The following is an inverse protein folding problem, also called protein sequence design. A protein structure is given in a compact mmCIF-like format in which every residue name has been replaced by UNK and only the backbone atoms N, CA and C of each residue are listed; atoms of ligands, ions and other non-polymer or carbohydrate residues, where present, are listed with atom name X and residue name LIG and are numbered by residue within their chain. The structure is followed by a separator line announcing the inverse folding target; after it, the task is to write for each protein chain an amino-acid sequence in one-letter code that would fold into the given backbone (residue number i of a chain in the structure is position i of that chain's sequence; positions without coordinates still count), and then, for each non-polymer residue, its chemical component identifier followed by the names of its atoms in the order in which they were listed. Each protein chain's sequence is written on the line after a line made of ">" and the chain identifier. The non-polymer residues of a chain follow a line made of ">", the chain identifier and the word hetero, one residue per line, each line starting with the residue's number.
data_IF_939877546065
#
_entry.id   IF_939877546065
#
_cell.length_a   1.000
_cell.length_b   1.000
_cell.length_c   1.000
_cell.angle_alpha   90.00
_cell.angle_beta   90.00
_cell.angle_gamma   90.00
#
_symmetry.space_group_name_H-M   'P 1'
#
loop_
_entity.id
_entity.type
_entity.pdbx_description
1 polymer ?
#
# COMPACT_ATOMS: atom_id res chain seq x y z
N UNK A 1 -6.15 -53.01 37.73
CA UNK A 1 -5.95 -52.68 39.13
C UNK A 1 -4.45 -53.27 39.67
N UNK A 2 -3.59 -52.52 39.33
CA UNK A 2 -2.21 -51.74 39.87
C UNK A 2 -1.90 -50.86 39.72
N UNK A 3 -1.67 -50.39 41.64
CA UNK A 3 -1.63 -49.39 42.61
C UNK A 3 -0.09 -48.51 41.42
N UNK A 4 -0.31 -47.59 41.51
CA UNK A 4 0.72 -46.15 41.15
C UNK A 4 0.65 -45.42 42.51
N UNK A 5 1.04 -45.47 42.98
CA UNK A 5 1.91 -44.43 44.15
C UNK A 5 2.49 -43.03 43.24
N UNK A 6 2.36 -42.13 43.32
CA UNK A 6 3.29 -40.56 43.19
C UNK A 6 4.54 -40.66 44.11
N UNK A 7 5.92 -40.28 43.20
CA UNK A 7 6.52 -39.96 43.76
C UNK A 7 6.90 -38.57 43.88
N UNK A 8 7.45 -37.81 45.26
CA UNK A 8 7.77 -36.49 45.25
C UNK A 8 8.76 -36.09 44.90
N UNK A 9 8.83 -35.37 44.35
CA UNK A 9 10.00 -34.35 44.02
C UNK A 9 9.97 -33.30 44.76
N UNK A 10 12.24 -33.32 45.43
CA UNK A 10 12.05 -32.26 46.25
C UNK A 10 12.94 -30.92 45.64
N UNK A 11 12.24 -29.94 45.31
CA UNK A 11 12.77 -28.28 45.28
C UNK A 11 14.16 -28.27 46.14
N UNK A 12 15.40 -28.15 45.47
CA UNK A 12 16.60 -27.54 46.25
C UNK A 12 16.64 -25.98 45.73
N UNK A 13 16.20 -25.13 46.53
CA UNK A 13 16.62 -24.00 46.28
C UNK A 13 18.19 -23.66 45.74
N UNK A 14 18.88 -23.36 44.85
CA UNK A 14 20.19 -22.42 45.04
C UNK A 14 19.61 -20.97 44.17
N UNK A 15 19.99 -20.06 44.93
CA UNK A 15 20.44 -18.77 44.78
C UNK A 15 21.99 -17.89 44.52
N UNK A 16 22.06 -17.48 43.38
CA UNK A 16 23.13 -17.06 43.42
C UNK A 16 23.30 -15.57 42.36
N UNK A 17 23.42 -13.93 42.98
CA UNK A 17 22.88 -13.29 42.34
C UNK A 17 24.34 -12.73 41.09
N UNK A 18 23.56 -12.40 39.68
CA UNK A 18 24.74 -11.80 38.80
C UNK A 18 24.12 -10.47 38.28
N UNK A 19 24.39 -9.09 38.58
CA UNK A 19 24.28 -8.13 38.65
C UNK A 19 23.49 -7.89 36.47
N UNK A 20 22.64 -7.24 36.78
CA UNK A 20 22.41 -6.18 35.66
C UNK A 20 23.30 -5.08 36.02
N UNK A 21 23.31 -4.96 34.48
CA UNK A 21 23.80 -3.64 34.33
C UNK A 21 22.68 -3.10 32.69
N UNK A 22 21.69 -2.29 33.35
CA UNK A 22 20.33 -2.13 32.92
C UNK A 22 20.82 -0.95 31.86
N UNK A 23 20.92 -1.06 30.14
CA UNK A 23 21.16 -0.40 29.18
C UNK A 23 19.39 -0.26 28.95
N UNK A 24 18.62 1.07 29.65
CA UNK A 24 17.38 0.97 29.14
C UNK A 24 17.32 1.90 27.88
N UNK A 25 17.48 1.33 26.81
CA UNK A 25 17.27 1.86 25.33
C UNK A 25 15.65 2.06 25.51
N UNK A 26 15.08 3.71 25.99
CA UNK A 26 13.90 4.01 25.61
C UNK A 26 13.22 3.88 24.03
N UNK A 27 12.57 3.02 23.98
CA UNK A 27 11.82 3.06 22.67
C UNK A 27 11.08 4.61 22.96
N UNK A 28 11.23 5.44 22.07
CA UNK A 28 10.48 6.46 21.69
C UNK A 28 9.93 6.27 20.69
N UNK A 29 8.40 5.65 20.95
CA UNK A 29 7.40 5.27 20.15
C UNK A 29 6.74 6.72 19.82
N UNK A 30 7.13 7.26 18.89
CA UNK A 30 6.79 8.25 17.73
C UNK A 30 5.39 7.33 17.74
N UNK A 31 3.97 8.01 19.09
CA UNK A 31 2.36 7.68 18.13
C UNK A 31 2.09 8.24 16.51
N UNK A 32 2.08 7.60 15.72
CA UNK A 32 2.16 7.36 14.64
C UNK A 32 0.14 8.38 14.33
N UNK A 33 -0.05 9.39 14.80
CA UNK A 33 -1.07 10.19 14.62
C UNK A 33 -0.63 11.57 13.94
N UNK A 34 -0.01 11.57 13.68
CA UNK A 34 0.92 13.33 12.68
C UNK A 34 0.08 12.84 10.96
N UNK A 35 -0.27 13.63 10.34
CA UNK A 35 -0.60 13.66 9.50
C UNK A 35 0.44 13.69 8.06
N UNK A 36 0.12 12.29 7.60
CA UNK A 36 1.38 12.14 6.84
C UNK A 36 1.14 12.26 5.59
N UNK A 37 2.63 13.53 5.36
CA UNK A 37 3.30 13.62 4.20
C UNK A 37 3.77 12.38 3.27
N UNK A 38 3.14 12.24 1.82
CA UNK A 38 3.29 11.06 1.23
C UNK A 38 4.78 11.43 0.39
N UNK A 39 5.47 10.93 0.88
CA UNK A 39 7.26 10.75 0.06
C UNK A 39 7.05 9.73 -0.80
N UNK A 40 7.36 9.98 -2.28
CA UNK A 40 7.34 8.91 -3.48
C UNK A 40 8.85 8.41 -2.72
N UNK A 41 9.16 7.29 -1.73
CA UNK A 41 10.12 6.37 -2.05
C UNK A 41 10.11 6.00 -2.60
N UNK A 42 11.20 5.20 -3.44
CA UNK A 42 11.16 3.91 -4.22
C UNK A 42 11.82 2.94 -3.54
N UNK A 43 11.14 1.95 -3.92
CA UNK A 43 11.53 0.54 -3.26
C UNK A 43 13.15 0.14 -4.41
N UNK A 44 14.16 1.08 -2.84
CA UNK A 44 15.26 0.12 -3.38
C UNK A 44 15.47 -1.04 -2.12
N UNK A 45 15.21 -2.19 -3.07
CA UNK A 45 15.55 -3.34 -2.37
C UNK A 45 17.31 -3.38 -1.88
N UNK A 46 17.83 -3.50 -0.50
CA UNK A 46 19.11 -3.74 -0.23
C UNK A 46 19.70 -5.26 -1.04
N UNK A 47 20.61 -4.74 -2.05
CA UNK A 47 21.67 -5.56 -2.93
C UNK A 47 22.36 -5.75 -1.90
N UNK A 48 23.00 -6.87 -2.05
CA UNK A 48 24.18 -8.10 -1.07
C UNK A 48 25.10 -8.11 -1.17
N UNK A 49 25.80 -7.04 -0.33
CA UNK A 49 27.15 -6.79 -0.27
C UNK A 49 28.11 -8.64 0.31
N UNK A 50 28.66 -9.45 -0.45
CA UNK A 50 29.25 -10.39 -0.22
C UNK A 50 30.75 -10.40 0.03
N UNK A 51 31.42 -10.02 1.05
CA UNK A 51 32.20 -9.74 1.59
C UNK A 51 33.45 -11.48 0.82
N UNK A 52 34.24 -11.29 -0.12
CA UNK A 52 35.30 -12.03 -1.10
C UNK A 52 36.80 -11.88 -0.34
N UNK A 53 37.80 -12.98 0.68
CA UNK A 53 38.43 -12.76 0.57
C UNK A 53 39.49 -13.10 -0.07
N UNK A 54 40.87 -12.33 -0.39
CA UNK A 54 42.15 -12.37 -0.90
C UNK A 54 42.48 -13.59 -2.14
N UNK A 55 43.07 -12.23 -2.86
CA UNK A 55 43.62 -13.05 -4.28
C UNK A 55 44.34 -12.06 -5.12
N UNK A 56 45.25 -11.60 -4.66
CA UNK A 56 46.47 -10.85 -5.64
C UNK A 56 46.33 -11.09 -7.24
N UNK A 57 46.16 -10.19 -8.16
CA UNK A 57 47.08 -9.74 -8.94
C UNK A 57 46.52 -9.02 -9.92
N UNK A 58 47.59 -8.03 -9.98
CA UNK A 58 47.38 -6.50 -11.17
C UNK A 58 46.65 -5.72 -11.95
N UNK A 59 46.67 -4.68 -12.53
CA UNK A 59 45.97 -3.52 -12.53
C UNK A 59 45.54 -2.95 -13.87
N UNK A 60 44.35 -2.84 -14.70
CA UNK A 60 44.28 -1.56 -15.67
C UNK A 60 43.16 -1.91 -15.87
N UNK A 61 41.74 -1.43 -15.40
CA UNK A 61 40.66 -1.13 -16.47
C UNK A 61 40.05 0.80 -15.61
N UNK A 62 40.02 1.22 -16.42
CA UNK A 62 39.76 2.53 -16.25
C UNK A 62 38.17 2.27 -16.35
N UNK A 63 37.52 2.68 -15.14
CA UNK A 63 35.99 2.61 -15.76
C UNK A 63 35.88 3.68 -15.61
N UNK A 64 35.53 4.68 -16.88
CA UNK A 64 35.07 6.33 -17.00
C UNK A 64 33.72 5.89 -16.33
N UNK A 65 33.55 6.51 -14.87
CA UNK A 65 31.89 6.89 -15.11
C UNK A 65 31.51 8.21 -15.45
N UNK A 66 30.57 7.16 -16.72
CA UNK A 66 29.63 8.03 -17.25
C UNK A 66 28.27 8.70 -15.83
N UNK A 67 28.37 9.66 -15.66
CA UNK A 67 27.76 10.94 -15.01
C UNK A 67 26.01 10.79 -16.05
N UNK A 68 25.12 10.10 -15.11
CA UNK A 68 24.06 10.66 -16.16
C UNK A 68 23.75 11.96 -15.88
N UNK A 69 23.26 12.50 -17.19
CA UNK A 69 22.85 13.81 -17.22
C UNK A 69 21.95 14.35 -16.02
N UNK A 70 22.48 15.12 -15.01
CA UNK A 70 21.49 16.61 -14.09
C UNK A 70 19.81 16.61 -14.57
N UNK A 71 19.15 16.49 -13.74
CA UNK A 71 17.75 16.61 -13.37
C UNK A 71 17.32 17.18 -14.19
N UNK A 72 18.18 18.45 -14.88
CA UNK A 72 17.20 19.65 -16.11
C UNK A 72 17.24 18.90 -17.11
N UNK A 73 17.16 17.85 -18.09
CA UNK A 73 16.63 17.43 -18.56
C UNK A 73 15.75 16.55 -19.07
N UNK A 74 15.11 15.90 -18.24
CA UNK A 74 13.59 15.51 -18.41
C UNK A 74 12.67 16.12 -18.73
N UNK A 75 12.73 17.94 -18.75
CA UNK A 75 11.34 18.55 -19.09
C UNK A 75 11.40 19.04 -21.04
N UNK A 76 12.30 18.40 -21.42
CA UNK A 76 12.57 18.81 -23.21
C UNK A 76 11.87 17.94 -24.27
N UNK A 77 11.84 16.70 -23.76
CA UNK A 77 11.64 15.36 -24.62
C UNK A 77 9.93 15.20 -24.52
N UNK A 78 8.86 16.04 -24.30
CA UNK A 78 7.39 15.81 -24.37
C UNK A 78 7.02 16.59 -25.64
N UNK A 79 7.64 17.25 -25.97
CA UNK A 79 6.59 18.40 -27.06
C UNK A 79 6.49 17.79 -28.74
N UNK A 80 6.76 16.66 -28.77
CA UNK A 80 5.84 15.93 -29.96
C UNK A 80 4.65 14.98 -29.93
N UNK A 81 4.01 14.49 -28.84
CA UNK A 81 2.51 14.59 -28.70
C UNK A 81 1.30 15.52 -29.27
N UNK A 82 1.10 15.19 -30.00
CA UNK A 82 -0.49 15.58 -30.53
C UNK A 82 -0.99 16.44 -29.39
N UNK A 83 -1.19 17.92 -29.65
CA UNK A 83 -1.42 19.12 -28.57
C UNK A 83 -2.96 18.64 -28.10
N UNK A 84 -2.83 17.72 -26.58
CA UNK A 84 -4.08 18.05 -26.44
C UNK A 84 -4.56 19.05 -25.85
N UNK A 85 -5.82 18.97 -26.29
CA UNK A 85 -6.50 20.42 -25.61
C UNK A 85 -6.55 20.56 -24.07
N UNK A 86 -5.96 21.85 -23.75
CA UNK A 86 -6.76 21.80 -22.06
C UNK A 86 -7.98 21.56 -21.78
N UNK A 87 -8.33 21.70 -20.18
CA UNK A 87 -9.34 21.32 -19.79
C UNK A 87 -10.78 22.47 -20.28
N UNK A 88 -10.53 23.33 -19.74
CA UNK A 88 -11.40 24.61 -20.46
C UNK A 88 -12.05 24.26 -21.96
N UNK A 89 -10.76 24.43 -22.53
CA UNK A 89 -11.31 24.14 -24.42
C UNK A 89 -11.79 23.24 -24.36
N UNK A 90 -11.33 22.13 -23.93
CA UNK A 90 -11.93 20.55 -24.28
C UNK A 90 -13.57 20.76 -23.52
N UNK A 91 -13.51 21.17 -22.43
CA UNK A 91 -15.43 21.02 -21.83
C UNK A 91 -15.55 21.54 -22.82
N UNK A 92 -15.32 23.03 -23.20
CA UNK A 92 -16.14 23.82 -24.41
C UNK A 92 -16.36 23.61 -25.72
N UNK A 93 -15.34 22.25 -26.15
CA UNK A 93 -15.26 21.64 -27.54
C UNK A 93 -14.76 23.01 -28.33
N UNK A 94 -13.56 23.75 -28.28
CA UNK A 94 -13.19 24.49 -28.90
C UNK A 94 -11.63 24.28 -29.13
N UNK A 95 -11.24 25.12 -30.12
CA UNK A 95 -9.80 24.73 -30.64
C UNK A 95 -8.97 24.98 -29.32
N UNK A 96 -8.06 24.61 -28.83
CA UNK A 96 -6.76 24.98 -28.18
C UNK A 96 -5.83 25.38 -29.14
N UNK A 97 -5.43 26.50 -28.94
CA UNK A 97 -4.28 26.88 -29.50
C UNK A 97 -3.55 27.47 -28.21
N UNK A 98 -1.80 26.81 -28.67
CA UNK A 98 -0.65 27.00 -27.20
C UNK A 98 -0.62 28.66 -27.78
N UNK A 99 -0.47 28.85 -26.76
CA UNK A 99 0.47 30.60 -26.89
C UNK A 99 1.78 30.69 -25.64
N UNK A 100 2.65 31.47 -25.82
CA UNK A 100 3.75 31.48 -25.14
C UNK A 100 3.14 31.75 -23.22
N UNK A 101 4.05 31.11 -22.62
CA UNK A 101 3.80 31.11 -21.18
C UNK A 101 3.04 30.48 -20.46
N UNK A 102 2.80 29.13 -21.52
CA UNK A 102 1.90 27.52 -20.52
C UNK A 102 0.41 28.10 -20.73
N UNK A 103 -0.56 28.71 -20.86
CA UNK A 103 -1.46 29.08 -21.47
C UNK A 103 -1.57 29.14 -22.98
N UNK A 104 -3.37 28.64 -23.06
CA UNK A 104 -3.82 28.65 -24.49
C UNK A 104 -4.28 30.31 -24.35
N UNK A 105 -4.82 30.28 -25.96
CA UNK A 105 -5.32 31.90 -26.51
C UNK A 105 -6.56 31.99 -26.11
N UNK A 106 -7.57 31.08 -25.86
CA UNK A 106 -8.52 31.13 -25.55
C UNK A 106 -8.56 31.65 -24.40
N UNK A 107 -7.98 30.56 -22.88
CA UNK A 107 -7.99 30.92 -21.39
C UNK A 107 -7.30 31.90 -20.87
N UNK A 108 -6.09 32.70 -22.08
CA UNK A 108 -5.99 34.16 -22.01
C UNK A 108 -6.54 35.11 -22.22
N UNK A 109 -7.64 34.87 -22.96
CA UNK A 109 -8.51 36.29 -23.32
C UNK A 109 -9.69 36.35 -22.54
N UNK A 110 -9.82 34.75 -21.62
CA UNK A 110 -11.67 34.80 -21.21
C UNK A 110 -10.89 35.00 -19.51
N UNK A 111 -9.66 35.28 -19.11
CA UNK A 111 -8.71 35.60 -18.19
C UNK A 111 -9.11 34.33 -16.93
N UNK A 112 -8.71 32.70 -17.82
CA UNK A 112 -9.02 32.13 -17.00
C UNK A 112 -7.27 31.82 -16.27
N UNK A 113 -7.46 31.53 -15.02
CA UNK A 113 -5.90 31.30 -14.06
C UNK A 113 -4.98 30.44 -14.85
N UNK A 114 -4.27 30.72 -15.30
CA UNK A 114 -2.78 29.69 -15.65
C UNK A 114 -3.06 28.61 -15.29
N UNK A 115 -3.15 28.64 -14.12
CA UNK A 115 -3.35 27.02 -12.83
C UNK A 115 -4.37 26.11 -13.66
N UNK A 116 -5.82 26.43 -14.18
CA UNK A 116 -6.70 26.15 -14.74
C UNK A 116 -6.51 25.71 -15.99
N UNK A 117 -5.23 26.31 -16.94
CA UNK A 117 -5.09 25.69 -17.99
C UNK A 117 -4.65 24.37 -18.41
N UNK A 118 -4.75 23.51 -17.81
CA UNK A 118 -4.36 22.34 -17.53
C UNK A 118 -4.46 21.11 -19.26
N UNK A 119 -3.96 21.09 -19.68
CA UNK A 119 -3.52 20.45 -20.79
C UNK A 119 -3.75 18.55 -20.13
N UNK A 120 -3.05 18.34 -19.34
CA UNK A 120 -2.99 16.88 -18.92
C UNK A 120 -4.54 16.19 -18.64
N UNK A 121 -4.85 15.32 -18.29
CA UNK A 121 -5.89 14.48 -18.77
C UNK A 121 -5.95 14.14 -16.97
N UNK A 122 -6.88 13.98 -16.25
CA UNK A 122 -7.09 12.88 -15.16
C UNK A 122 -6.64 11.23 -15.45
N UNK A 123 -7.24 10.96 -16.91
CA UNK A 123 -7.33 9.58 -17.29
C UNK A 123 -5.90 9.22 -17.30
N UNK A 124 -4.95 10.24 -17.86
CA UNK A 124 -3.58 9.80 -18.36
C UNK A 124 -2.84 9.48 -17.11
N UNK A 125 -2.80 10.27 -16.10
CA UNK A 125 -1.64 10.20 -14.94
C UNK A 125 -2.80 9.05 -14.03
N UNK A 126 -2.52 7.77 -13.87
CA UNK A 126 -3.08 6.64 -13.42
C UNK A 126 -1.85 6.43 -12.45
N UNK A 127 -2.25 6.70 -11.18
CA UNK A 127 -1.17 6.96 -10.18
C UNK A 127 -0.75 5.06 -9.68
N UNK A 128 -2.04 4.32 -9.83
CA UNK A 128 -2.07 3.13 -9.80
C UNK A 128 -1.65 2.24 -10.83
N UNK A 129 -0.94 2.78 -12.10
CA UNK A 129 -0.76 2.17 -12.97
C UNK A 129 0.16 0.74 -12.86
N UNK A 130 0.86 0.95 -12.48
CA UNK A 130 1.98 0.09 -12.06
C UNK A 130 1.62 -1.19 -11.24
N UNK A 131 0.29 -1.27 -10.83
CA UNK A 131 0.02 -2.71 -9.93
C UNK A 131 -0.54 -3.71 -10.93
N UNK A 132 -0.73 -2.79 -12.48
CA UNK A 132 -1.34 -3.72 -13.30
C UNK A 132 -0.07 -4.06 -14.03
N UNK A 133 0.95 -3.63 -13.93
CA UNK A 133 2.26 -4.54 -14.86
C UNK A 133 2.51 -5.93 -14.26
N UNK A 134 2.49 -6.84 -15.67
CA UNK A 134 2.95 -7.96 -15.20
C UNK A 134 4.25 -8.19 -14.91
N UNK A 135 5.06 -8.13 -14.66
CA UNK A 135 6.45 -8.01 -13.94
C UNK A 135 6.06 -7.90 -12.35
N UNK A 136 5.78 -6.56 -12.17
CA UNK A 136 5.30 -6.50 -10.62
C UNK A 136 4.74 -7.61 -10.16
N UNK A 137 3.30 -7.55 -10.52
CA UNK A 137 2.60 -8.91 -10.21
C UNK A 137 3.28 -10.04 -9.93
N UNK A 138 4.02 -10.43 -10.77
CA UNK A 138 4.46 -11.69 -10.63
C UNK A 138 5.59 -11.61 -9.52
N UNK A 139 6.16 -10.36 -9.10
CA UNK A 139 7.19 -10.51 -7.81
C UNK A 139 6.73 -11.02 -6.58
N UNK A 140 5.03 -10.42 -6.58
CA UNK A 140 3.81 -10.88 -5.47
C UNK A 140 3.37 -11.93 -5.74
N UNK A 141 2.97 -12.85 -6.39
CA UNK A 141 2.24 -13.79 -6.31
C UNK A 141 2.61 -14.90 -6.10
N UNK A 142 4.38 -14.79 -5.91
CA UNK A 142 4.48 -16.79 -5.94
C UNK A 142 3.39 -17.81 -6.46
N UNK A 143 3.60 -17.65 -7.86
CA UNK A 143 2.36 -18.66 -8.13
C UNK A 143 2.99 -20.04 -8.36
N UNK A 144 4.59 -20.54 -8.31
CA UNK A 144 5.17 -21.95 -8.05
C UNK A 144 5.41 -22.24 -6.79
N UNK A 145 4.74 -22.55 -6.00
CA UNK A 145 4.35 -23.24 -4.54
C UNK A 145 3.86 -24.38 -4.58
N UNK A 146 4.41 -25.80 -3.79
CA UNK A 146 4.18 -26.77 -3.90
C UNK A 146 3.21 -27.02 -2.65
N UNK A 147 1.98 -26.81 -2.75
CA UNK A 147 1.12 -27.02 -1.92
C UNK A 147 1.27 -28.49 -1.12
N UNK A 148 0.92 -28.19 -0.04
CA UNK A 148 1.19 -29.85 1.31
C UNK A 148 -0.18 -30.15 1.65
N UNK A 149 -0.92 -28.83 2.63
CA UNK A 149 -1.78 -29.45 3.17
C UNK A 149 -2.87 -28.11 2.81
N UNK A 150 -3.93 -28.16 2.89
CA UNK A 150 -4.81 -26.96 2.58
C UNK A 150 -5.80 -26.55 3.90
N UNK A 151 -6.01 -25.27 4.64
CA UNK A 151 -6.88 -24.87 5.63
C UNK A 151 -7.55 -23.97 5.62
N UNK A 152 -8.27 -23.12 6.24
CA UNK A 152 -8.89 -21.84 6.36
C UNK A 152 -8.37 -21.02 7.31
N UNK A 153 -8.08 -19.77 7.23
CA UNK A 153 -7.80 -18.84 7.67
C UNK A 153 -9.07 -17.45 7.81
N UNK A 154 -9.04 -17.01 9.41
CA UNK A 154 -9.29 -15.35 8.88
C UNK A 154 -8.17 -14.61 9.02
N UNK A 155 -8.55 -12.90 8.48
CA UNK A 155 -7.41 -12.47 8.50
C UNK A 155 -8.38 -11.05 8.74
N UNK A 156 -8.03 -9.79 9.52
CA UNK A 156 -8.41 -8.38 9.43
C UNK A 156 -7.11 -7.46 9.15
N UNK A 157 -6.99 -6.37 9.22
CA UNK A 157 -6.53 -5.42 9.02
C UNK A 157 -6.53 -4.53 10.43
N UNK A 158 -7.76 -5.17 11.46
CA UNK A 158 -7.75 -4.25 12.93
C UNK A 158 -8.78 -5.70 13.60
N UNK A 159 -8.07 -5.79 14.51
CA UNK A 159 -8.47 -6.80 15.95
C UNK A 159 -10.04 -6.56 15.96
N UNK A 160 -10.89 -5.41 16.15
CA UNK A 160 -12.14 -5.27 16.58
C UNK A 160 -13.01 -5.02 14.41
N UNK A 161 -11.92 -4.99 13.54
CA UNK A 161 -12.21 -4.97 12.09
C UNK A 161 -13.15 -5.94 11.76
N UNK A 162 -13.33 -5.59 10.10
CA UNK A 162 -13.83 -6.82 9.21
C UNK A 162 -13.00 -7.79 9.01
N UNK A 163 -13.63 -9.13 8.95
CA UNK A 163 -12.57 -10.25 8.53
C UNK A 163 -12.43 -10.78 7.71
N UNK A 164 -11.49 -11.40 6.77
CA UNK A 164 -11.50 -11.74 5.60
C UNK A 164 -11.15 -13.19 5.78
N UNK A 165 -12.21 -14.36 5.78
CA UNK A 165 -12.30 -15.81 5.24
C UNK A 165 -11.24 -15.99 4.12
N UNK A 166 -10.07 -16.84 4.38
CA UNK A 166 -9.55 -16.74 2.58
C UNK A 166 -9.31 -18.87 3.03
N UNK A 167 -9.24 -19.62 1.87
CA UNK A 167 -8.19 -20.81 1.82
C UNK A 167 -6.84 -20.81 1.64
N UNK A 168 -6.47 -20.97 2.58
CA UNK A 168 -4.84 -21.17 2.50
C UNK A 168 -4.10 -22.71 2.20
N UNK A 169 -2.97 -22.53 1.78
CA UNK A 169 -2.05 -23.82 1.97
C UNK A 169 -0.79 -23.92 2.16
N UNK A 170 -0.31 -25.04 3.20
CA UNK A 170 1.22 -24.74 3.51
C UNK A 170 2.13 -25.17 2.20
N UNK A 171 2.78 -24.41 2.18
CA UNK A 171 4.06 -24.97 1.08
C UNK A 171 5.46 -24.93 1.47
N UNK A 172 5.99 -25.44 1.24
CA UNK A 172 7.60 -25.77 1.61
C UNK A 172 8.50 -24.47 0.55
N UNK A 173 9.30 -23.80 1.95
CA UNK A 173 9.96 -22.71 1.06
C UNK A 173 11.23 -23.14 0.63
N UNK A 174 11.67 -22.21 -0.41
CA UNK A 174 12.59 -22.25 -1.23
C UNK A 174 13.22 -21.28 -1.20
N UNK A 175 13.69 -20.02 -0.16
CA UNK A 175 14.12 -18.77 -0.17
C UNK A 175 13.54 -18.49 1.23
N UNK A 176 14.74 -17.77 1.67
CA UNK A 176 14.19 -16.88 3.31
C UNK A 176 13.43 -15.68 2.97
N UNK A 177 13.64 -15.33 1.79
CA UNK A 177 12.65 -14.14 1.82
C UNK A 177 11.21 -14.83 1.78
N UNK A 178 10.54 -15.82 1.12
CA UNK A 178 9.23 -16.26 1.88
C UNK A 178 8.59 -16.77 3.24
N UNK A 179 9.75 -16.34 4.10
CA UNK A 179 8.65 -17.03 5.34
C UNK A 179 9.62 -15.64 6.59
N UNK A 180 9.94 -14.69 5.31
CA UNK A 180 11.09 -13.20 6.99
C UNK A 180 9.83 -12.06 6.13
N UNK A 181 9.24 -11.33 7.29
CA UNK A 181 8.41 -9.69 7.08
C UNK A 181 9.46 -9.03 7.79
N UNK A 182 9.80 -8.48 6.88
CA UNK A 182 11.02 -7.12 6.77
C UNK A 182 9.99 -6.20 7.44
N UNK A 183 10.63 -5.23 8.22
CA UNK A 183 10.02 -3.74 8.81
C UNK A 183 10.90 -2.93 9.23
N UNK A 184 11.37 -1.34 8.77
CA UNK A 184 11.63 -0.29 9.14
C UNK A 184 11.88 -0.30 10.56
N UNK A 185 13.42 0.02 11.33
CA UNK A 185 13.37 0.10 12.74
C UNK A 185 14.10 1.77 12.54
N UNK A 186 14.09 2.69 13.53
CA UNK A 186 15.53 3.67 13.61
C UNK A 186 16.58 3.60 13.27
N UNK A 187 17.48 2.17 13.44
CA UNK A 187 18.78 1.77 13.02
C UNK A 187 19.10 1.20 11.99
N UNK A 188 17.99 0.66 11.02
CA UNK A 188 17.57 0.42 9.71
C UNK A 188 16.97 -0.93 9.40
N UNK A 189 16.51 -1.80 9.39
CA UNK A 189 15.86 -3.10 9.11
C UNK A 189 15.78 -3.55 9.69
N UNK A 190 14.97 -4.63 9.89
CA UNK A 190 14.62 -5.78 10.80
C UNK A 190 13.73 -6.49 10.55
N UNK A 191 13.67 -8.23 10.47
CA UNK A 191 12.36 -8.60 10.29
C UNK A 191 11.82 -9.99 11.81
N UNK A 192 10.88 -10.42 11.29
CA UNK A 192 10.36 -11.50 12.34
C UNK A 192 10.12 -12.84 10.92
N UNK A 193 10.54 -13.90 11.81
CA UNK A 193 10.23 -15.07 10.73
C UNK A 193 8.72 -15.30 10.76
N UNK A 194 7.88 -16.08 10.03
CA UNK A 194 6.52 -15.62 9.50
C UNK A 194 6.54 -18.15 9.27
N UNK A 195 5.91 -18.02 9.16
CA UNK A 195 5.10 -19.79 8.97
C UNK A 195 4.93 -19.90 7.38
N UNK A 196 4.84 -20.67 7.10
CA UNK A 196 4.99 -21.02 5.14
C UNK A 196 3.32 -21.03 4.86
N UNK A 197 2.31 -20.38 4.95
CA UNK A 197 1.47 -20.25 4.68
C UNK A 197 1.40 -19.37 3.19
N UNK A 198 0.61 -19.68 2.08
CA UNK A 198 -0.29 -18.67 0.90
C UNK A 198 -1.46 -19.09 1.17
N UNK A 199 -2.42 -18.20 0.30
CA UNK A 199 -3.38 -18.69 -0.84
C UNK A 199 -3.41 -19.85 -1.07
N UNK A 200 -4.44 -20.57 -1.36
CA UNK A 200 -4.51 -21.97 -1.65
C UNK A 200 -5.14 -21.58 -3.65
N UNK A 201 -5.81 -20.62 -3.57
CA UNK A 201 -6.24 -19.71 -5.02
C UNK A 201 -5.40 -18.35 -4.61
N UNK A 202 -4.05 -18.24 -5.56
CA UNK A 202 -3.33 -16.94 -6.06
C UNK A 202 -4.52 -16.00 -6.29
N UNK A 203 -5.25 -16.09 -7.03
CA UNK A 203 -6.39 -15.15 -7.75
C UNK A 203 -7.44 -15.33 -6.64
N UNK A 204 -8.04 -14.69 -5.49
CA UNK A 204 -9.30 -14.50 -5.22
C UNK A 204 -10.26 -13.52 -6.17
N UNK A 205 -11.31 -14.13 -5.76
CA UNK A 205 -12.27 -13.67 -6.35
C UNK A 205 -12.31 -12.30 -6.28
N UNK A 206 -12.37 -11.02 -6.68
CA UNK A 206 -12.39 -9.56 -6.82
C UNK A 206 -13.49 -8.94 -6.11
N UNK A 207 -14.77 -9.98 -6.36
CA UNK A 207 -16.11 -9.22 -5.29
C UNK A 207 -15.61 -9.32 -4.19
N UNK A 208 -14.50 -10.83 -3.54
CA UNK A 208 -14.61 -10.94 -2.27
C UNK A 208 -14.05 -9.85 -1.58
N UNK A 209 -13.06 -9.47 -2.43
CA UNK A 209 -12.03 -8.14 -1.99
C UNK A 209 -12.94 -7.32 -1.96
N UNK A 210 -13.99 -7.03 -2.66
CA UNK A 210 -14.74 -5.41 -3.01
C UNK A 210 -15.65 -5.29 -1.69
N UNK A 211 -16.46 -6.61 -1.61
CA UNK A 211 -17.11 -6.87 -0.47
C UNK A 211 -16.23 -6.68 1.17
N UNK A 212 -14.99 -7.27 1.43
CA UNK A 212 -14.43 -6.67 2.35
C UNK A 212 -13.80 -5.00 2.29
N UNK A 213 -13.59 -4.59 1.32
CA UNK A 213 -13.23 -3.07 1.35
C UNK A 213 -14.73 -2.50 1.73
N UNK A 214 -15.54 -2.88 1.02
CA UNK A 214 -16.93 -1.94 1.72
C UNK A 214 -17.26 -1.94 3.12
N UNK A 215 -16.71 -3.40 3.60
CA UNK A 215 -16.99 -3.73 5.07
C UNK A 215 -16.01 -2.56 5.82
N UNK A 216 -14.72 -2.94 5.56
CA UNK A 216 -13.52 -1.75 5.96
C UNK A 216 -14.07 -0.42 5.88
N UNK A 217 -14.19 0.14 4.87
CA UNK A 217 -15.07 1.80 5.15
C UNK A 217 -16.15 1.79 6.07
N UNK A 218 -17.03 0.97 5.91
CA UNK A 218 -17.43 1.89 7.33
C UNK A 218 -17.11 1.33 8.96
N UNK A 219 -16.11 0.60 8.70
CA UNK A 219 -15.14 0.30 10.32
C UNK A 219 -14.73 1.68 10.48
N UNK A 220 -13.72 2.26 9.39
CA UNK A 220 -12.48 3.44 9.33
C UNK A 220 -13.66 4.32 9.19
N UNK A 221 -14.91 4.90 9.26
CA UNK A 221 -15.27 5.39 9.00
C UNK A 221 -16.19 6.03 10.55
N UNK A 222 -16.66 5.33 11.20
CA UNK A 222 -16.85 4.63 12.38
C UNK A 222 -15.43 5.20 13.61
N UNK A 223 -14.31 5.07 13.26
CA UNK A 223 -13.04 5.13 13.61
C UNK A 223 -12.79 6.87 13.49
N UNK A 224 -12.89 7.58 12.52
CA UNK A 224 -12.57 9.19 11.95
C UNK A 224 -13.87 9.80 12.99
N UNK A 225 -15.13 9.44 13.23
CA UNK A 225 -16.00 10.23 14.65
C UNK A 225 -15.22 10.94 14.99
N UNK A 226 -14.20 10.14 16.26
CA UNK A 226 -13.23 11.12 17.23
C UNK A 226 -12.38 12.25 16.77
N UNK A 227 -11.84 11.72 15.27
CA UNK A 227 -10.84 12.92 14.98
C UNK A 227 -11.14 14.64 14.55
N UNK A 228 -10.30 15.45 14.90
CA UNK A 228 -10.82 16.69 14.23
C UNK A 228 -10.11 17.01 12.87
N UNK A 229 -9.32 16.06 12.40
CA UNK A 229 -9.20 16.22 10.66
C UNK A 229 -10.17 16.69 10.15
N UNK A 230 -9.44 17.46 9.10
CA UNK A 230 -10.22 17.91 7.59
C UNK A 230 -11.07 16.96 7.06
N UNK A 231 -11.06 15.59 6.81
CA UNK A 231 -11.31 14.37 6.56
C UNK A 231 -12.72 14.34 6.72
N UNK A 232 -12.80 14.62 8.12
CA UNK A 232 -13.94 14.37 8.59
C UNK A 232 -15.13 15.42 8.29
N UNK A 233 -14.87 16.73 7.83
CA UNK A 233 -15.60 17.34 7.09
C UNK A 233 -16.36 16.65 6.08
N UNK A 234 -14.98 16.37 5.26
CA UNK A 234 -15.28 15.52 3.77
C UNK A 234 -16.21 14.44 4.20
N UNK A 235 -15.93 13.29 5.52
CA UNK A 235 -16.87 12.68 5.49
C UNK A 235 -18.52 12.74 5.69
N UNK A 236 -18.66 14.00 6.36
CA UNK A 236 -19.95 14.42 7.05
C UNK A 236 -20.69 14.63 5.24
N UNK A 237 -20.12 15.38 4.45
CA UNK A 237 -20.49 15.80 3.19
C UNK A 237 -20.68 14.29 2.69
N UNK A 238 -19.87 13.62 2.63
CA UNK A 238 -19.98 12.19 1.41
C UNK A 238 -20.26 11.14 2.95
N UNK A 239 -21.28 10.72 3.31
CA UNK A 239 -21.95 9.75 3.67
C UNK A 239 -21.64 8.70 3.19
N UNK A 240 -21.44 7.17 4.23
CA UNK A 240 -20.87 5.91 3.64
C UNK A 240 -22.42 5.73 2.54
N UNK A 241 -23.65 5.81 2.65
CA UNK A 241 -24.95 5.66 2.43
C UNK A 241 -25.05 6.68 1.05
N UNK A 242 -23.91 7.58 0.62
CA UNK A 242 -24.57 7.95 -1.01
C UNK A 242 -24.68 6.99 -2.14
N UNK A 243 -25.67 7.59 -2.86
CA UNK A 243 -26.44 7.17 -3.65
C UNK A 243 -24.90 7.61 -4.69
N UNK A 244 -24.75 8.81 -4.55
CA UNK A 244 -23.53 9.29 -5.74
C UNK A 244 -22.45 7.88 -5.80
N UNK A 245 -22.45 7.60 -7.52
CA UNK A 245 -21.13 6.66 -8.04
C UNK A 245 -20.21 6.67 -7.84
N UNK A 246 -19.84 8.54 -7.85
CA UNK A 246 -18.45 8.69 -7.82
C UNK A 246 -18.05 8.85 -6.61
N UNK A 247 -18.66 9.30 -5.75
CA UNK A 247 -18.33 9.92 -3.98
C UNK A 247 -18.17 7.73 -3.60
N UNK A 248 -18.85 7.33 -3.66
CA UNK A 248 -18.75 5.94 -3.22
C UNK A 248 -17.75 5.54 -4.09
N UNK A 249 -17.34 5.27 -5.37
CA UNK A 249 -15.83 4.83 -5.99
C UNK A 249 -14.66 5.19 -4.90
N UNK A 250 -14.54 7.18 -4.76
CA UNK A 250 -13.99 7.55 -3.75
C UNK A 250 -13.52 7.49 -2.30
N UNK A 251 -14.32 7.01 -1.97
CA UNK A 251 -14.56 6.25 -0.72
C UNK A 251 -13.91 4.85 -0.32
N UNK A 252 -14.64 4.24 -1.36
CA UNK A 252 -14.32 2.84 -1.62
C UNK A 252 -12.02 3.07 -2.12
N UNK A 253 -11.93 3.88 -2.92
CA UNK A 253 -10.32 3.87 -3.00
C UNK A 253 -9.67 4.31 -1.57
N UNK A 254 -10.16 5.14 -0.57
CA UNK A 254 -9.85 5.45 0.49
C UNK A 254 -9.27 4.62 1.16
N UNK A 255 -10.88 3.93 1.65
CA UNK A 255 -10.59 2.70 2.47
C UNK A 255 -10.03 1.47 2.11
N UNK A 256 -9.84 1.20 0.53
CA UNK A 256 -8.72 0.12 0.40
C UNK A 256 -7.08 0.47 0.56
N UNK A 257 -6.78 2.05 0.30
CA UNK A 257 -5.50 2.32 0.49
C UNK A 257 -5.40 1.95 2.15
N UNK A 258 -6.04 2.77 2.80
CA UNK A 258 -6.24 2.80 4.23
C UNK A 258 -5.84 0.84 4.79
N UNK A 259 -6.74 0.01 4.44
CA UNK A 259 -5.96 -1.06 4.13
C UNK A 259 -4.76 -1.63 4.03
N UNK A 260 -4.31 -1.40 2.69
CA UNK A 260 -3.13 -1.31 2.49
C UNK A 260 -1.91 -1.16 3.61
N UNK A 261 -2.09 -0.02 4.05
CA UNK A 261 -1.31 0.98 4.72
C UNK A 261 -1.28 -0.10 6.14
N UNK A 262 -2.45 -0.30 6.48
CA UNK A 262 -2.74 -0.96 8.02
C UNK A 262 -1.66 -2.50 7.93
N UNK A 263 -1.79 -3.17 6.67
CA UNK A 263 -0.98 -4.61 6.66
C UNK A 263 -2.49 -5.83 7.40
N UNK A 264 -1.99 -6.87 7.13
CA UNK A 264 -2.66 -7.76 7.51
C UNK A 264 -2.32 -8.74 8.80
N UNK A 265 -3.86 -8.48 9.51
CA UNK A 265 -3.08 -9.85 10.69
C UNK A 265 -4.10 -10.86 10.69
N UNK A 266 -3.60 -12.08 11.63
CA UNK A 266 -4.41 -13.16 11.57
C UNK A 266 -5.26 -12.53 12.63
N UNK A 267 -6.80 -13.41 12.95
CA UNK A 267 -7.57 -13.32 13.30
C UNK A 267 -8.34 -14.96 13.54
N UNK A 268 -8.98 -14.47 14.91
CA UNK A 268 -10.13 -15.82 15.09
C UNK A 268 -9.18 -16.67 16.23
N UNK A 269 -9.39 -18.25 16.36
CA UNK A 269 -8.47 -18.74 17.25
C UNK A 269 -7.51 -19.69 16.37
N UNK A 270 -7.61 -19.87 15.15
CA UNK A 270 -6.51 -20.48 14.35
C UNK A 270 -5.37 -19.74 13.63
N UNK A 271 -4.15 -19.11 14.06
CA UNK A 271 -3.41 -18.83 13.47
C UNK A 271 -2.23 -19.20 12.65
N UNK A 272 -2.60 -20.19 11.71
CA UNK A 272 -1.54 -20.91 11.47
C UNK A 272 -0.13 -21.20 11.52
N UNK A 273 0.19 -20.92 12.98
CA UNK A 273 1.52 -21.01 13.79
C UNK A 273 2.12 -19.93 14.16
N UNK A 274 1.46 -18.95 13.73
CA UNK A 274 1.98 -17.08 13.98
C UNK A 274 1.80 -17.52 15.39
N UNK A 275 2.13 -16.22 16.05
CA UNK A 275 2.50 -15.73 17.02
C UNK A 275 2.37 -14.44 17.34
N UNK A 276 1.78 -13.41 18.93
CA UNK A 276 1.76 -12.18 19.45
C UNK A 276 3.28 -11.77 19.11
N UNK A 277 3.60 -10.90 18.81
CA UNK A 277 4.51 -9.96 18.42
C UNK A 277 4.55 -9.39 19.82
N UNK A 278 5.70 -9.91 20.47
CA UNK A 278 5.64 -8.90 22.20
C UNK A 278 6.74 -8.41 21.98
N UNK A 279 7.79 -7.93 21.12
CA UNK A 279 8.65 -7.03 20.75
C UNK A 279 7.85 -5.71 20.80
N UNK A 280 8.32 -4.84 21.73
CA UNK A 280 7.58 -3.67 22.00
C UNK A 280 8.40 -2.78 21.55
N UNK A 281 9.62 -2.56 20.68
CA UNK A 281 10.12 -1.77 19.69
C UNK A 281 9.37 -2.10 18.15
N UNK A 282 9.20 -3.43 18.06
CA UNK A 282 8.26 -3.85 16.81
C UNK A 282 7.29 -2.88 16.28
N UNK A 283 7.09 -2.28 14.92
CA UNK A 283 5.62 -1.83 14.80
C UNK A 283 4.64 -2.80 14.64
N UNK A 284 5.01 -3.87 14.40
CA UNK A 284 3.69 -4.93 14.66
C UNK A 284 3.51 -5.60 16.12
N UNK A 285 4.18 -4.85 17.44
CA UNK A 285 4.13 -5.16 18.46
C UNK A 285 2.02 -5.52 18.72
N UNK A 286 2.09 -6.20 19.99
CA UNK A 286 0.72 -6.80 20.27
C UNK A 286 -0.34 -7.32 18.92
N UNK A 287 0.43 -7.52 17.88
CA UNK A 287 -0.25 -8.19 16.83
C UNK A 287 0.30 -9.50 15.91
N UNK A 288 -0.95 -9.93 15.89
CA UNK A 288 -0.62 -11.61 14.67
C UNK A 288 -0.29 -11.38 13.64
N UNK A 289 1.14 -11.23 12.96
CA UNK A 289 0.88 -10.37 11.62
C UNK A 289 0.79 -12.10 11.08
N UNK A 290 0.25 -11.55 9.18
CA UNK A 290 -0.28 -12.20 8.14
C UNK A 290 1.21 -13.31 7.85
N UNK A 291 0.88 -14.95 7.53
CA UNK A 291 2.40 -15.19 7.01
C UNK A 291 2.65 -14.28 5.46
N UNK A 292 4.28 -13.92 5.61
CA UNK A 292 4.69 -12.97 4.48
C UNK A 292 3.95 -13.54 2.97
N UNK A 293 4.24 -14.42 2.56
CA UNK A 293 3.67 -15.39 1.44
C UNK A 293 2.45 -14.49 1.45
N UNK A 294 1.52 -14.85 2.21
CA UNK A 294 -0.11 -14.51 2.14
C UNK A 294 -0.53 -13.52 2.18
N UNK A 295 0.03 -12.48 2.90
CA UNK A 295 0.18 -11.13 3.00
C UNK A 295 0.54 -10.39 1.43
N UNK A 296 1.56 -10.98 0.54
CA UNK A 296 1.72 -10.25 -0.26
C UNK A 296 0.50 -10.50 -1.40
N UNK A 297 0.32 -11.42 -1.47
CA UNK A 297 -0.87 -12.01 -2.04
C UNK A 297 -1.92 -11.45 -2.33
N UNK A 298 -2.28 -11.43 -1.01
CA UNK A 298 -3.70 -10.31 0.07
C UNK A 298 -3.14 -9.00 -0.89
N UNK A 299 -2.04 -8.54 -0.87
CA UNK A 299 -1.82 -6.90 -1.01
C UNK A 299 -2.12 -6.88 -2.28
N UNK A 300 -1.32 -7.81 -3.14
CA UNK A 300 -1.52 -7.69 -4.44
C UNK A 300 -3.33 -7.79 -5.14
N UNK A 301 -4.14 -8.72 -4.79
CA UNK A 301 -5.87 -8.38 -4.91
C UNK A 301 -6.03 -7.28 -4.23
N UNK A 302 -5.69 -6.23 -3.05
CA UNK A 302 -5.91 -4.92 -2.95
C UNK A 302 -5.31 -4.03 -4.58
N UNK A 303 -4.27 -4.00 -4.07
CA UNK A 303 -3.64 -3.37 -5.20
C UNK A 303 -4.02 -3.43 -6.42
N UNK A 304 -4.40 -4.24 -7.28
CA UNK A 304 -5.36 -4.92 -8.61
C UNK A 304 -6.94 -4.13 -7.80
N UNK A 305 -7.83 -4.43 -7.08
CA UNK A 305 -9.11 -3.63 -6.27
C UNK A 305 -8.47 -2.06 -6.91
N UNK A 306 -7.66 -1.61 -6.32
CA UNK A 306 -7.21 -0.11 -6.46
C UNK A 306 -7.53 0.60 -7.94
N UNK A 307 -5.99 -0.62 -8.40
CA UNK A 307 -5.99 0.36 -9.74
C UNK A 307 -7.37 0.31 -10.55
N UNK A 308 -8.00 -0.82 -10.43
CA UNK A 308 -9.07 -1.46 -11.00
C UNK A 308 -10.26 -0.10 -11.09
N UNK A 309 -10.50 0.37 -9.59
CA UNK A 309 -11.51 1.13 -9.06
C UNK A 309 -10.99 2.59 -10.04
N UNK A 310 -9.76 2.84 -9.24
CA UNK A 310 -8.84 4.25 -9.97
C UNK A 310 -9.13 4.58 -11.19
N UNK A 311 -9.12 3.59 -12.21
CA UNK A 311 -9.38 3.77 -13.60
C UNK A 311 -10.57 4.03 -14.02
N UNK A 312 -11.66 3.39 -13.29
CA UNK A 312 -13.30 3.48 -13.66
C UNK A 312 -13.50 4.69 -12.96
N UNK A 313 -12.93 5.45 -11.81
CA UNK A 313 -13.33 6.48 -10.96
C UNK A 313 -12.51 7.87 -11.95
N UNK A 314 -11.39 8.12 -12.44
CA UNK A 314 -10.87 8.56 -13.13
C UNK A 314 -11.77 9.23 -14.84
N UNK A 315 -12.26 7.65 -15.26
CA UNK A 315 -12.93 7.91 -16.69
C UNK A 315 -14.36 8.26 -16.06
N UNK A 316 -15.01 8.12 -14.83
CA UNK A 316 -16.42 8.38 -14.89
C UNK A 316 -16.03 10.06 -14.53
N UNK A 317 -15.32 10.56 -13.60
CA UNK A 317 -14.83 11.87 -12.80
C UNK A 317 -14.61 12.41 -14.63
N UNK A 318 -14.27 12.35 -15.95
CA UNK A 318 -13.76 13.38 -16.63
C UNK A 318 -14.85 13.16 -17.29
N UNK A 319 -15.89 12.16 -16.96
CA UNK A 319 -17.37 12.16 -18.04
C UNK A 319 -18.36 12.76 -17.39
N UNK A 320 -18.07 13.04 -15.73
CA UNK A 320 -18.95 13.75 -15.44
C UNK A 320 -18.72 15.66 -15.47
N UNK A 321 -17.04 15.83 -15.36
CA UNK A 321 -16.82 17.47 -15.91
C UNK A 321 -17.59 17.27 -17.27
N UNK A 322 -17.86 17.18 -18.04
CA UNK A 322 -18.15 17.35 -19.62
C UNK A 322 -19.62 17.29 -19.52
N UNK A 323 -20.43 16.71 -18.73
CA UNK A 323 -22.03 16.76 -18.29
C UNK A 323 -22.16 18.10 -17.57
N UNK A 324 -21.39 18.55 -16.23
CA UNK A 324 -21.77 19.16 -15.98
C UNK A 324 -21.47 20.74 -16.74
N UNK A 325 -21.84 21.14 -17.80
CA UNK A 325 -21.09 22.93 -18.12
C UNK A 325 -22.49 23.36 -17.04
N UNK A 326 -21.91 24.28 -16.34
CA UNK A 326 -22.61 25.47 -16.19
C UNK A 326 -23.22 25.89 -17.38
N UNK A 327 -24.33 26.10 -17.65
CA UNK A 327 -24.83 26.88 -18.62
C UNK A 327 -24.35 28.39 -17.91
N UNK A 328 -23.19 28.62 -18.69
CA UNK A 328 -22.57 29.73 -18.93
C UNK A 328 -23.52 30.29 -19.77
N UNK A 329 -24.47 30.43 -20.02
CA UNK A 329 -25.94 31.83 -20.11
C UNK A 329 -25.16 32.39 -18.95
N UNK A 330 -23.83 33.21 -18.92
CA UNK A 330 -23.27 34.43 -18.99
C UNK A 330 -23.68 35.33 -20.59
N UNK A 331 -24.43 35.73 -20.74
CA UNK A 331 -24.86 37.03 -20.72
C UNK A 331 -24.12 37.66 -21.83
N UNK A 332 -24.52 37.79 -22.70
CA UNK A 332 -24.46 38.89 -23.84
C UNK A 332 -24.53 40.25 -23.05
N UNK A 333 -23.87 41.21 -23.24
CA UNK A 333 -24.12 42.39 -23.00
C UNK A 333 -25.06 43.32 -24.08
#
# INVERSE_FOLDING_TARGET
>A
MKDMRPKKINYSNGSTPISRKDASTVCVQETLNEPFHITSDIFESPGISGVVSNGAFEPNCIVERVIPASVQEVSQISSSRTATACIPCWRQKLKCVAKHHGVCQHCSKTSIPVQLCIKERFTSDQVFSKWRENGYQSQLAWYNLTPVHSTTALLCHDSQGPTLRVSCCLFQPASPEQTRLYYKIGSGWDYIETTSYALDDPDLEMMRIHEYVQSCLGFFLAGTSSDSSPLRTLFEVAPPETTDPLMRMALSLWAANRALMSGWQMSGLDWLGMFLVVDECSPLYGSVPAPRVLQNQLDRQLETYIATVEAKFLKELSSAMLRNRPYLSLATP
#
